data_IF_457745994946
#
_entry.id   IF_457745994946
#
_cell.length_a   1.000
_cell.length_b   1.000
_cell.length_c   1.000
_cell.angle_alpha   90.00
_cell.angle_beta   90.00
_cell.angle_gamma   90.00
#
_symmetry.space_group_name_H-M   'P 1'
#
loop_
_entity.id
_entity.type
_entity.pdbx_description
1 polymer ?
#
# COMPACT_ATOMS: atom_id res chain seq x y z
N UNK A 1 8.67 -10.28 -2.34
CA UNK A 1 7.84 -8.71 -1.80
C UNK A 1 6.52 -8.53 -1.15
N UNK A 2 6.38 -8.08 -0.23
CA UNK A 2 5.23 -8.60 0.54
C UNK A 2 4.28 -7.20 0.17
N UNK A 3 2.87 -7.49 -0.16
CA UNK A 3 1.47 -7.05 0.13
C UNK A 3 0.68 -6.98 1.11
N UNK A 4 0.45 -5.56 1.94
CA UNK A 4 -0.59 -5.87 2.18
C UNK A 4 -2.02 -4.86 1.40
N UNK A 5 -3.11 -6.05 1.70
CA UNK A 5 -4.65 -5.45 1.84
C UNK A 5 -4.99 -4.96 2.66
N UNK A 6 -5.75 -3.97 2.52
CA UNK A 6 -6.76 -3.70 3.54
C UNK A 6 -7.91 -3.62 3.29
N UNK A 7 -9.10 -3.55 2.97
CA UNK A 7 -10.49 -3.35 2.86
C UNK A 7 -11.79 -4.20 3.62
N UNK A 8 -12.55 -3.50 3.76
CA UNK A 8 -14.12 -4.21 4.57
C UNK A 8 -14.38 -5.22 4.11
N UNK A 9 -14.14 -5.73 2.51
CA UNK A 9 -15.13 -6.40 2.01
C UNK A 9 -14.22 -7.62 1.22
N UNK A 10 -14.86 -8.73 2.08
CA UNK A 10 -14.32 -10.28 2.14
C UNK A 10 -13.55 -10.59 0.51
N UNK A 11 -15.13 -10.34 -0.26
CA UNK A 11 -14.76 -10.34 -1.57
C UNK A 11 -13.84 -10.19 -2.30
N UNK A 12 -13.50 -8.73 -2.31
CA UNK A 12 -12.44 -7.64 -2.56
C UNK A 12 -11.40 -8.07 -2.30
N UNK A 13 -10.79 -8.51 -0.87
CA UNK A 13 -9.37 -9.14 -0.42
C UNK A 13 -9.23 -10.13 -0.56
N UNK A 14 -10.24 -10.89 -0.90
CA UNK A 14 -9.97 -12.24 -1.54
C UNK A 14 -9.59 -12.15 -3.06
N UNK A 15 -10.08 -11.59 -3.44
CA UNK A 15 -9.73 -11.71 -4.82
C UNK A 15 -8.79 -10.33 -5.42
N UNK A 16 -8.24 -9.23 -4.83
CA UNK A 16 -6.64 -9.01 -4.60
C UNK A 16 -5.85 -9.71 -4.00
N UNK A 17 -5.64 -10.48 -3.18
CA UNK A 17 -5.38 -11.53 -2.92
C UNK A 17 -4.87 -12.34 -3.66
N UNK A 18 -5.65 -12.98 -4.24
CA UNK A 18 -5.68 -14.23 -5.58
C UNK A 18 -4.95 -13.33 -6.92
N UNK A 19 -4.71 -11.96 -7.20
CA UNK A 19 -4.55 -11.30 -8.39
C UNK A 19 -2.81 -10.74 -7.83
N UNK A 20 -3.00 -11.03 -6.47
CA UNK A 20 -1.64 -10.55 -6.71
C UNK A 20 -0.67 -11.79 -6.22
N UNK A 21 -0.62 -12.87 -5.92
CA UNK A 21 -0.76 -14.40 -5.81
C UNK A 21 -0.30 -14.87 -7.59
N UNK A 22 -1.02 -15.16 -8.18
CA UNK A 22 -0.91 -14.74 -9.55
C UNK A 22 0.08 -14.34 -10.49
N UNK A 23 0.14 -13.22 -9.98
CA UNK A 23 1.80 -11.95 -10.26
C UNK A 23 3.04 -12.83 -9.58
N UNK A 24 3.03 -13.47 -8.67
CA UNK A 24 4.07 -13.75 -7.95
C UNK A 24 4.37 -12.77 -6.92
N UNK A 25 3.48 -12.16 -6.23
CA UNK A 25 3.64 -11.72 -4.62
C UNK A 25 3.20 -12.38 -3.69
N UNK A 26 3.85 -12.60 -2.92
CA UNK A 26 3.06 -12.45 -1.35
C UNK A 26 1.93 -11.33 -0.85
N UNK A 27 1.03 -11.44 -0.16
CA UNK A 27 -0.18 -10.85 0.47
C UNK A 27 -0.99 -11.03 1.57
N UNK A 28 -0.94 -10.26 2.35
CA UNK A 28 -1.53 -10.36 3.75
C UNK A 28 -2.44 -9.43 3.75
N UNK A 29 -3.57 -9.96 4.23
CA UNK A 29 -4.99 -8.89 4.05
C UNK A 29 -6.13 -8.87 5.93
N UNK A 30 -6.36 -7.37 5.66
CA UNK A 30 -6.88 -6.87 7.05
C UNK A 30 -8.20 -6.00 6.49
N UNK A 31 -9.19 -6.84 7.41
CA UNK A 31 -10.52 -6.29 7.23
C UNK A 31 -11.06 -4.97 7.55
N UNK A 32 -9.99 -4.37 8.33
CA UNK A 32 -9.91 -2.84 8.34
C UNK A 32 -8.65 -2.32 8.86
N UNK A 33 -8.49 -0.68 8.95
CA UNK A 33 -7.33 0.07 9.24
C UNK A 33 -7.09 -0.06 10.60
N UNK A 34 -7.99 0.00 11.57
CA UNK A 34 -7.47 -0.49 12.97
C UNK A 34 -6.74 -1.71 12.99
N UNK A 35 -7.62 -3.22 12.53
CA UNK A 35 -6.15 -4.62 12.26
C UNK A 35 -4.84 -4.38 12.16
N UNK A 36 -4.62 -3.89 10.76
CA UNK A 36 -3.66 -3.16 10.15
C UNK A 36 -2.88 -2.35 10.98
N UNK A 37 -3.16 -1.53 11.70
CA UNK A 37 -2.41 -0.54 12.75
C UNK A 37 -1.89 -0.85 13.44
N UNK A 38 -2.85 -1.76 14.70
CA UNK A 38 -2.59 -2.95 15.69
C UNK A 38 -1.73 -3.69 15.18
N UNK A 39 -1.54 -4.27 13.72
CA UNK A 39 -0.44 -5.59 13.67
C UNK A 39 1.15 -4.81 14.22
N UNK A 40 0.52 -3.38 13.08
CA UNK A 40 2.57 -2.68 12.90
C UNK A 40 2.51 -2.85 14.44
N UNK A 41 1.68 -2.59 15.07
CA UNK A 41 2.59 -1.46 16.71
C UNK A 41 2.35 -2.51 17.31
N UNK A 42 1.83 -4.37 17.14
CA UNK A 42 2.45 -5.47 17.79
C UNK A 42 4.10 -5.76 17.32
N UNK A 43 4.45 -5.18 16.28
CA UNK A 43 5.95 -5.66 16.16
C UNK A 43 6.11 -6.42 14.97
N UNK A 44 4.49 -6.20 13.61
CA UNK A 44 4.30 -6.74 13.11
C UNK A 44 5.34 -6.61 11.44
N UNK A 45 5.46 -7.38 10.40
CA UNK A 45 5.67 -7.23 9.41
C UNK A 45 5.85 -5.41 8.43
N UNK A 46 6.47 -4.76 8.04
CA UNK A 46 6.25 -3.83 7.51
C UNK A 46 6.01 -4.00 5.78
N UNK A 47 5.24 -3.36 4.83
CA UNK A 47 5.07 -4.29 3.78
C UNK A 47 5.70 -3.08 3.03
N UNK A 48 6.01 -4.06 1.95
CA UNK A 48 6.76 -3.53 0.39
C UNK A 48 6.09 -2.16 -0.02
N UNK A 49 4.46 -2.85 -0.15
CA UNK A 49 3.45 -1.67 -1.13
C UNK A 49 2.29 -1.98 0.39
N UNK A 50 1.55 -1.12 0.47
CA UNK A 50 -0.11 -1.07 0.71
C UNK A 50 -1.14 -0.78 -0.18
N UNK A 51 -2.04 -1.88 -0.30
CA UNK A 51 -3.63 -1.71 -0.90
C UNK A 51 -4.27 -1.32 -0.10
N UNK A 52 -4.91 0.23 0.00
CA UNK A 52 -5.49 0.87 0.83
C UNK A 52 -7.01 1.22 0.37
N UNK A 53 -8.16 0.29 0.62
CA UNK A 53 -9.38 0.95 0.11
C UNK A 53 -9.80 2.39 0.92
N UNK A 54 -10.54 2.96 -0.11
CA UNK A 54 -10.80 4.66 0.41
C UNK A 54 -11.77 4.76 1.35
N UNK A 55 -12.79 3.44 0.97
CA UNK A 55 -14.01 3.61 1.89
C UNK A 55 -14.23 2.32 2.67
N UNK A 56 -13.89 2.86 4.34
CA UNK A 56 -14.26 1.92 4.65
C UNK A 56 -14.68 2.32 6.16
N UNK A 57 -16.01 1.78 6.90
CA UNK A 57 -16.40 1.92 8.03
C UNK A 57 -15.48 2.31 9.11
N UNK A 58 -15.35 3.47 10.26
CA UNK A 58 -14.82 3.85 11.02
C UNK A 58 -13.51 4.30 10.92
N UNK A 59 -13.10 3.82 10.13
CA UNK A 59 -11.76 5.08 9.50
C UNK A 59 -11.25 4.21 8.37
N UNK A 60 -11.38 5.39 7.57
CA UNK A 60 -11.16 5.68 6.19
C UNK A 60 -9.85 5.73 5.44
N UNK A 61 -9.73 5.04 4.39
CA UNK A 61 -8.25 5.45 3.85
C UNK A 61 -6.86 6.42 4.29
N UNK A 62 -7.98 7.56 3.80
CA UNK A 62 -6.97 8.70 4.64
C UNK A 62 -6.54 8.50 5.79
N UNK A 63 -7.62 8.32 7.03
CA UNK A 63 -7.26 7.93 8.30
C UNK A 63 -6.33 6.85 8.75
N UNK A 64 -6.44 6.03 7.51
CA UNK A 64 -5.06 5.30 7.63
C UNK A 64 -3.65 6.06 7.71
N UNK A 65 -3.38 6.60 6.46
CA UNK A 65 -2.33 7.36 5.72
C UNK A 65 -1.90 8.42 6.82
N UNK A 66 -3.02 8.86 7.12
CA UNK A 66 -2.42 10.14 8.23
C UNK A 66 -1.88 9.29 9.24
N UNK A 67 -2.33 8.16 10.19
CA UNK A 67 -1.62 7.55 10.97
C UNK A 67 -0.38 7.06 10.99
N UNK A 68 -0.31 6.55 9.88
CA UNK A 68 1.20 5.98 9.07
C UNK A 68 2.49 6.62 8.93
N UNK A 69 1.92 8.18 8.25
CA UNK A 69 2.71 8.98 8.55
C UNK A 69 3.13 9.63 10.32
N UNK A 70 2.29 9.79 10.68
CA UNK A 70 2.49 10.34 12.09
C UNK A 70 2.84 9.43 12.60
N UNK A 71 3.59 8.14 12.45
CA UNK A 71 4.32 7.15 13.19
C UNK A 71 5.41 7.14 12.32
N UNK A 72 5.58 7.81 11.82
CA UNK A 72 7.13 7.96 10.89
C UNK A 72 6.85 6.63 9.66
N UNK A 73 6.38 5.88 9.34
CA UNK A 73 6.11 4.67 8.33
C UNK A 73 5.95 5.21 7.15
N UNK A 74 7.03 4.89 6.28
CA UNK A 74 7.19 5.39 4.67
C UNK A 74 7.23 4.23 4.07
N UNK A 75 6.28 3.51 4.41
CA UNK A 75 6.31 2.59 2.81
C UNK A 75 5.05 2.81 1.89
N UNK A 76 5.46 2.53 0.82
CA UNK A 76 4.35 2.98 -0.75
C UNK A 76 2.99 2.58 -0.53
N UNK A 77 1.91 3.58 -0.30
CA UNK A 77 0.49 3.24 -0.22
C UNK A 77 -0.34 3.65 -1.77
N UNK A 78 -0.90 2.57 -2.18
CA UNK A 78 -2.05 2.61 -3.44
C UNK A 78 -3.03 2.76 -2.46
N UNK A 79 -4.26 3.81 -2.56
CA UNK A 79 -5.33 3.64 -2.31
C UNK A 79 -6.36 3.48 -3.61
N UNK A 80 -7.22 2.71 -3.48
CA UNK A 80 -8.10 2.31 -4.53
C UNK A 80 -9.32 3.00 -4.55
N UNK A 81 -10.54 2.76 -5.07
CA UNK A 81 -11.38 3.26 -5.21
C UNK A 81 -12.68 3.05 -5.99
N UNK A 82 -14.14 3.12 -5.82
CA UNK A 82 -15.17 3.23 -6.75
C UNK A 82 -15.28 4.76 -6.57
N UNK A 83 -15.42 5.34 -6.05
CA UNK A 83 -15.70 6.86 -5.95
C UNK A 83 -14.63 7.71 -7.21
N UNK A 84 -14.99 8.46 -8.11
CA UNK A 84 -14.62 9.17 -8.83
C UNK A 84 -14.50 10.65 -8.49
N UNK A 85 -14.72 11.01 -7.57
CA UNK A 85 -14.57 12.40 -7.58
C UNK A 85 -13.29 12.98 -7.58
N UNK A 86 -12.71 13.60 -8.51
CA UNK A 86 -11.64 14.22 -8.22
C UNK A 86 -10.88 14.74 -6.77
N UNK A 87 -11.64 16.01 -6.57
CA UNK A 87 -11.30 16.29 -4.80
C UNK A 87 -10.68 15.35 -3.94
N UNK A 88 -11.19 13.96 -4.27
CA UNK A 88 -10.70 12.92 -2.53
C UNK A 88 -9.37 12.40 -3.63
N UNK A 89 -8.83 12.25 -5.30
CA UNK A 89 -8.06 12.09 -5.36
C UNK A 89 -6.40 12.89 -5.22
N UNK A 90 -6.91 13.87 -4.95
CA UNK A 90 -6.00 15.17 -4.71
C UNK A 90 -5.91 15.15 -2.59
N UNK A 91 -6.91 14.86 -2.39
CA UNK A 91 -6.69 14.82 -0.60
C UNK A 91 -5.65 13.97 -0.46
N UNK A 92 -6.09 12.50 -1.44
CA UNK A 92 -4.99 11.32 -1.00
C UNK A 92 -3.70 11.67 -1.61
N UNK A 93 -3.45 11.79 -2.45
CA UNK A 93 -1.84 12.86 -3.21
C UNK A 93 -1.13 13.37 -1.91
N UNK A 94 -1.95 14.57 -1.54
CA UNK A 94 -1.47 15.43 -0.64
C UNK A 94 -1.04 14.84 0.54
N UNK A 95 -1.32 13.60 1.18
CA UNK A 95 -1.49 13.20 2.63
C UNK A 95 -0.05 12.18 1.90
N UNK A 96 0.41 12.30 0.87
CA UNK A 96 1.56 11.20 0.51
C UNK A 96 1.24 10.07 -0.09
N UNK A 97 0.15 9.78 -0.20
CA UNK A 97 -0.35 8.46 -0.94
C UNK A 97 0.78 8.42 -2.36
N UNK A 98 1.14 7.09 -2.54
CA UNK A 98 1.73 7.13 -3.71
C UNK A 98 1.01 6.57 -5.22
N UNK A 99 0.52 6.47 -5.12
CA UNK A 99 -0.79 6.07 -6.28
C UNK A 99 -2.18 6.01 -6.07
N UNK A 100 -3.23 6.27 -6.97
CA UNK A 100 -4.80 6.08 -6.91
C UNK A 100 -4.82 5.56 -7.77
N UNK A 101 -6.07 4.45 -7.39
CA UNK A 101 -6.52 3.40 -8.82
C UNK A 101 -7.97 3.42 -8.21
N UNK A 102 -8.97 3.49 -9.97
CA UNK A 102 -9.97 3.11 -9.53
C UNK A 102 -10.78 1.67 -10.08
N UNK A 103 -11.69 1.04 -9.01
CA UNK A 103 -12.49 0.03 -9.16
C UNK A 103 -13.11 -0.53 -10.39
N UNK A 104 -13.20 -1.25 -11.05
CA UNK A 104 -12.27 -2.71 -11.01
C UNK A 104 -10.92 -2.55 -11.23
N UNK A 105 -10.00 -2.96 -10.65
CA UNK A 105 -8.52 -2.48 -11.14
C UNK A 105 -8.56 -4.05 -11.77
N UNK A 106 -7.81 -3.66 -12.70
CA UNK A 106 -7.41 -4.85 -13.62
C UNK A 106 -5.53 -5.08 -13.21
N UNK A 107 -5.34 -6.55 -13.46
CA UNK A 107 -4.36 -7.13 -13.17
C UNK A 107 -3.31 -6.33 -13.54
N UNK A 108 -2.65 -5.97 -14.72
CA UNK A 108 -1.84 -5.41 -15.09
C UNK A 108 -1.63 -3.90 -14.95
N UNK A 109 -2.23 -2.80 -14.39
CA UNK A 109 -2.81 -1.89 -14.16
C UNK A 109 -1.95 -1.85 -12.56
N UNK A 110 -2.41 -2.91 -11.31
CA UNK A 110 -2.02 -3.54 -10.13
C UNK A 110 -0.63 -3.10 -10.28
N UNK A 111 -0.05 -4.93 -11.63
CA UNK A 111 1.42 -4.64 -10.98
C UNK A 111 2.07 -3.96 -11.45
N UNK A 112 1.60 -3.20 -13.04
CA UNK A 112 2.52 -1.62 -13.17
C UNK A 112 2.60 -0.78 -12.01
N UNK A 113 1.53 -0.57 -11.05
CA UNK A 113 1.20 0.58 -10.00
C UNK A 113 2.19 0.04 -9.22
N UNK A 114 2.37 -0.85 -8.57
CA UNK A 114 3.15 -2.01 -7.49
C UNK A 114 4.62 -1.87 -8.04
N UNK A 115 5.06 -1.66 -9.01
CA UNK A 115 6.36 -1.56 -10.05
C UNK A 115 6.74 -0.46 -9.44
N UNK A 116 5.68 0.72 -10.18
CA UNK A 116 6.50 1.91 -10.02
C UNK A 116 6.39 3.22 -8.71
N UNK A 117 5.49 2.22 -7.81
CA UNK A 117 5.89 2.81 -6.58
C UNK A 117 7.16 2.62 -6.03
N UNK A 118 7.06 1.14 -5.61
CA UNK A 118 8.20 0.30 -4.97
C UNK A 118 9.52 0.65 -5.63
N UNK A 119 9.74 0.94 -6.78
CA UNK A 119 10.84 1.30 -7.24
C UNK A 119 11.62 2.87 -7.35
N UNK A 120 10.30 3.79 -6.42
CA UNK A 120 10.69 4.76 -6.25
C UNK A 120 10.61 4.78 -5.05
N UNK A 121 9.98 4.02 -4.24
CA UNK A 121 10.76 3.91 -2.48
C UNK A 121 12.21 3.10 -2.56
N UNK A 122 12.37 2.63 -3.78
CA UNK A 122 13.88 1.96 -3.53
C UNK A 122 15.30 3.06 -3.11
N UNK A 123 15.54 4.12 -3.93
CA UNK A 123 16.48 4.68 -3.66
C UNK A 123 17.17 5.29 -2.26
N UNK A 124 17.88 5.11 -2.44
CA UNK A 124 17.71 5.31 -0.71
C UNK A 124 18.58 4.56 -0.63
N UNK A 125 18.15 4.26 -0.76
CA UNK A 125 18.97 3.86 -0.74
C UNK A 125 19.36 3.84 -0.66
N UNK A 126 19.55 3.09 -1.19
CA UNK A 126 20.27 3.29 -1.21
C UNK A 126 20.62 3.47 -0.90
N UNK A 127 20.86 3.41 -1.08
CA UNK A 127 21.22 3.07 -0.71
C UNK A 127 21.29 2.60 -0.65
N UNK A 128 21.12 2.27 -0.15
CA UNK A 128 21.94 2.11 0.14
C UNK A 128 21.81 1.90 0.63
N UNK A 129 22.12 1.66 1.13
CA UNK A 129 22.61 0.74 1.09
C UNK A 129 23.16 0.48 0.65
N UNK A 130 23.14 0.05 0.92
CA UNK A 130 24.10 0.12 1.23
C UNK A 130 24.40 -0.52 1.18
N UNK A 131 24.25 -0.30 1.47
CA UNK A 131 24.82 -0.81 1.04
C UNK A 131 25.39 -1.04 1.00
N UNK A 132 24.66 -1.09 1.13
CA UNK A 132 25.63 -1.61 0.56
C UNK A 132 26.18 -1.27 0.43
N UNK A 133 25.71 -1.43 0.33
CA UNK A 133 26.73 -1.59 -0.17
C UNK A 133 27.25 -1.69 -0.36
N UNK A 134 27.12 -2.00 -0.35
CA UNK A 134 27.35 -1.84 -0.82
C UNK A 134 27.66 -1.67 -1.60
N UNK A 135 27.66 -2.07 -1.40
CA UNK A 135 28.48 -1.87 -1.85
C UNK A 135 28.46 -1.92 -2.07
N UNK A 136 28.54 -2.19 -2.40
CA UNK A 136 28.99 -1.73 -2.45
C UNK A 136 28.82 -1.91 -3.04
N UNK A 137 28.48 -2.21 -3.13
CA UNK A 137 29.12 -1.75 -3.54
C UNK A 137 28.85 -1.67 -3.73
N UNK A 138 28.65 -2.47 -3.48
CA UNK A 138 28.85 -1.67 -3.55
C UNK A 138 29.30 -1.48 -3.40
#
# INVERSE_FOLDING_TARGET
MLIVIVDDEESVRTGLRRLCVSLGLRASVYASGREFLNSLAAGGTHPHCLLLDAHMPHMSGLDVQRHLVEAGLDFPTIVYTADDAPEAEARYMLAGVAAYLRKPIAGDELLEAIERVTMRARPTAVDQKPTAAPPPKV
#
